data_IF_273623994721
#
_entry.id   IF_273623994721
#
_cell.length_a   1.000
_cell.length_b   1.000
_cell.length_c   1.000
_cell.angle_alpha   90.00
_cell.angle_beta   90.00
_cell.angle_gamma   90.00
#
_symmetry.space_group_name_H-M   'P 1'
#
loop_
_entity.id
_entity.type
_entity.pdbx_description
1 polymer ?
#
# COMPACT_ATOMS: atom_id res chain seq x y z
N UNK A 1 -11.47 -23.91 -19.21
CA UNK A 1 -12.02 -22.80 -18.31
C UNK A 1 -11.39 -21.75 -18.80
N UNK A 2 -11.79 -20.67 -18.90
CA UNK A 2 -11.51 -19.72 -18.75
C UNK A 2 -11.80 -18.71 -17.64
N UNK A 3 -10.12 -18.70 -17.36
CA UNK A 3 -10.05 -17.73 -16.04
C UNK A 3 -10.37 -16.21 -16.06
N UNK A 4 -11.57 -16.21 -15.69
CA UNK A 4 -11.89 -14.89 -15.81
C UNK A 4 -10.50 -13.63 -15.06
N UNK A 5 -10.59 -13.15 -16.12
CA UNK A 5 -8.91 -12.17 -16.10
C UNK A 5 -9.43 -11.09 -15.02
N UNK A 6 -9.39 -11.67 -13.56
CA UNK A 6 -9.66 -10.53 -12.70
C UNK A 6 -8.22 -10.42 -11.97
N UNK A 7 -7.14 -9.56 -11.87
CA UNK A 7 -6.34 -9.51 -11.58
C UNK A 7 -6.59 -9.75 -10.19
N UNK A 8 -4.79 -10.57 -9.42
CA UNK A 8 -5.27 -11.15 -8.15
C UNK A 8 -4.97 -9.87 -7.33
N UNK A 9 -5.06 -10.08 -6.16
CA UNK A 9 -5.31 -9.53 -5.06
C UNK A 9 -3.76 -8.73 -4.98
N UNK A 10 -3.16 -9.48 -5.17
CA UNK A 10 -1.25 -8.78 -5.23
C UNK A 10 -1.43 -7.62 -6.03
N UNK A 11 -1.68 -7.87 -7.55
CA UNK A 11 -1.24 -7.07 -8.62
C UNK A 11 -2.81 -5.74 -8.34
N UNK A 12 -3.90 -5.87 -8.05
CA UNK A 12 -4.44 -4.76 -7.31
C UNK A 12 -4.48 -3.91 -6.18
N UNK A 13 -4.63 -4.77 -5.19
CA UNK A 13 -4.45 -3.61 -3.96
C UNK A 13 -2.95 -3.95 -3.83
N UNK A 14 -2.05 -4.33 -3.44
CA UNK A 14 -0.63 -4.89 -2.80
C UNK A 14 0.23 -4.00 -3.44
N UNK A 15 0.31 -3.57 -5.06
CA UNK A 15 1.16 -3.12 -5.79
C UNK A 15 1.23 -1.41 -5.29
N UNK A 16 -0.08 -1.34 -4.85
CA UNK A 16 0.09 0.44 -4.06
C UNK A 16 0.69 0.53 -3.13
N UNK A 17 0.69 -0.65 -1.72
CA UNK A 17 1.47 -1.02 -0.84
C UNK A 17 2.87 -1.50 -1.04
N UNK A 18 2.90 -1.70 -2.07
CA UNK A 18 4.74 -2.10 -2.94
C UNK A 18 5.29 -0.81 -3.19
N UNK A 19 4.61 -0.09 -3.40
CA UNK A 19 4.72 1.68 -4.08
C UNK A 19 5.56 2.40 -2.95
N UNK A 20 4.57 2.63 -1.70
CA UNK A 20 4.72 2.91 -0.89
C UNK A 20 6.20 2.52 0.00
N UNK A 21 6.15 1.08 -0.09
CA UNK A 21 7.52 0.55 0.73
C UNK A 21 8.91 1.27 -0.17
N UNK A 22 8.82 1.31 -1.65
CA UNK A 22 9.57 1.86 -2.55
C UNK A 22 9.84 3.09 -1.65
N UNK A 23 8.94 3.76 -2.17
CA UNK A 23 9.32 5.44 -2.13
C UNK A 23 9.52 5.75 -0.28
N UNK A 24 9.13 5.17 0.97
CA UNK A 24 9.27 5.50 2.11
C UNK A 24 10.56 4.73 2.17
N UNK A 25 11.36 3.83 1.84
CA UNK A 25 12.42 3.30 2.14
C UNK A 25 13.50 3.43 1.09
N UNK A 26 12.95 4.66 0.12
CA UNK A 26 14.19 5.14 -0.83
C UNK A 26 14.88 4.25 -2.12
N UNK A 27 14.26 3.08 -1.73
CA UNK A 27 14.94 1.65 -2.35
C UNK A 27 14.38 1.67 -3.86
N UNK A 28 15.23 1.43 -5.10
CA UNK A 28 15.09 1.38 -6.37
C UNK A 28 14.85 -0.65 -6.59
N UNK A 29 14.65 -1.07 -5.33
CA UNK A 29 14.02 -2.42 -5.78
C UNK A 29 13.40 -3.29 -4.61
N UNK A 30 13.51 -4.28 -4.66
CA UNK A 30 13.57 -5.15 -3.50
C UNK A 30 13.31 -7.04 -3.54
N UNK A 31 13.57 -7.51 -2.74
CA UNK A 31 13.38 -9.06 -3.23
C UNK A 31 12.03 -9.27 -2.09
N UNK A 32 10.98 -10.14 -2.85
CA UNK A 32 9.66 -10.55 -2.28
C UNK A 32 10.39 -11.83 -1.25
N UNK A 33 10.15 -11.76 -0.14
CA UNK A 33 10.54 -12.95 0.81
C UNK A 33 9.58 -13.86 0.79
N UNK A 34 8.32 -13.72 0.92
CA UNK A 34 7.19 -14.03 0.71
C UNK A 34 6.12 -13.93 0.75
N UNK A 35 4.69 -14.27 0.08
CA UNK A 35 3.92 -13.90 -0.18
C UNK A 35 2.84 -14.95 0.16
N UNK A 36 1.86 -14.81 0.06
CA UNK A 36 0.56 -15.77 -0.02
C UNK A 36 -1.20 -14.96 -0.31
N UNK A 37 -1.95 -16.14 -0.80
CA UNK A 37 -3.40 -15.48 -1.13
C UNK A 37 -3.96 -16.44 -0.94
N UNK A 38 -5.22 -15.90 -0.36
CA UNK A 38 -6.39 -16.78 0.07
C UNK A 38 -7.60 -16.32 -0.48
N UNK A 39 -8.73 -17.26 0.19
CA UNK A 39 -9.81 -16.84 -0.12
C UNK A 39 -11.06 -17.21 1.31
N UNK A 40 -11.57 -16.09 2.04
CA UNK A 40 -12.29 -16.47 3.53
C UNK A 40 -13.17 -16.56 3.53
N UNK A 41 -13.36 -15.17 2.55
CA UNK A 41 -14.73 -14.56 3.10
C UNK A 41 -16.18 -14.35 2.24
N UNK A 42 -15.67 -14.72 0.51
CA UNK A 42 -16.37 -14.58 -0.33
C UNK A 42 -16.77 -15.55 -1.07
N UNK A 43 -17.81 -16.97 -0.87
CA UNK A 43 -17.87 -17.78 -1.22
C UNK A 43 -18.60 -17.75 -2.76
N UNK A 44 -19.23 -16.61 -3.08
CA UNK A 44 -20.12 -16.53 -4.12
C UNK A 44 -19.30 -16.52 -5.47
N UNK A 45 -18.42 -15.87 -5.09
CA UNK A 45 -16.68 -15.68 -6.24
C UNK A 45 -15.75 -16.28 -6.32
N UNK A 46 -15.87 -17.50 -7.40
CA UNK A 46 -14.98 -18.45 -6.93
C UNK A 46 -13.34 -18.43 -7.09
N UNK A 47 -13.22 -17.29 -7.68
CA UNK A 47 -11.95 -16.54 -8.08
C UNK A 47 -11.47 -15.54 -8.02
N UNK A 48 -12.26 -14.99 -6.56
CA UNK A 48 -12.11 -13.79 -5.76
C UNK A 48 -10.82 -14.44 -5.04
N UNK A 49 -9.69 -13.94 -4.51
CA UNK A 49 -8.64 -13.45 -4.02
C UNK A 49 -9.30 -12.42 -2.77
N UNK A 50 -9.41 -12.74 -1.89
CA UNK A 50 -10.10 -11.66 -0.97
C UNK A 50 -8.84 -11.27 0.34
N UNK A 51 -7.93 -12.14 0.31
CA UNK A 51 -6.85 -11.98 1.28
C UNK A 51 -5.70 -12.31 0.60
N UNK A 52 -4.33 -11.11 0.88
CA UNK A 52 -3.18 -11.00 0.33
C UNK A 52 -1.98 -10.81 1.30
N UNK A 53 -0.96 -10.95 1.40
CA UNK A 53 -0.27 -10.83 2.29
C UNK A 53 1.14 -10.97 1.48
N UNK A 54 2.24 -10.18 1.43
CA UNK A 54 3.39 -9.83 1.10
C UNK A 54 4.49 -9.34 2.06
N UNK A 55 5.67 -10.29 2.04
CA UNK A 55 7.26 -9.76 2.95
C UNK A 55 7.84 -8.76 2.10
N UNK A 56 8.43 -7.74 1.89
CA UNK A 56 9.42 -7.74 1.24
C UNK A 56 10.81 -7.21 2.34
N UNK A 57 12.00 -6.56 1.34
CA UNK A 57 13.42 -6.65 1.70
C UNK A 57 14.10 -5.81 0.92
N UNK A 58 14.33 -4.98 0.88
CA UNK A 58 15.22 -4.05 0.42
C UNK A 58 16.34 -3.58 1.43
N UNK A 59 17.86 -2.96 0.86
CA UNK A 59 19.00 -2.81 1.44
C UNK A 59 18.72 -1.57 2.41
N UNK A 60 17.46 -0.71 2.55
CA UNK A 60 17.16 -0.04 3.40
C UNK A 60 16.15 -0.23 4.63
N UNK A 61 15.81 -1.52 4.56
CA UNK A 61 14.69 -1.70 5.45
C UNK A 61 13.78 -3.18 5.06
N UNK A 62 12.63 -3.31 5.56
CA UNK A 62 11.62 -4.43 5.63
C UNK A 62 10.48 -3.83 5.67
N UNK A 63 9.86 -4.53 5.05
CA UNK A 63 8.33 -4.31 5.09
C UNK A 63 7.27 -5.15 4.53
N UNK A 64 6.10 -5.56 5.57
CA UNK A 64 5.48 -6.35 5.69
C UNK A 64 3.56 -5.85 5.45
N UNK A 65 3.03 -6.31 4.14
CA UNK A 65 1.85 -5.57 3.79
C UNK A 65 0.54 -6.71 3.50
N UNK A 66 -0.26 -6.37 4.58
CA UNK A 66 -1.51 -7.30 4.05
C UNK A 66 -2.53 -6.08 3.23
N UNK A 67 -3.52 -6.91 2.38
CA UNK A 67 -4.85 -6.83 1.91
C UNK A 67 -5.50 -7.51 1.73
N UNK A 68 -7.14 -6.97 2.31
CA UNK A 68 -7.88 -8.12 1.74
C UNK A 68 -9.33 -7.68 1.66
N UNK A 69 -10.24 -8.01 1.60
CA UNK A 69 -11.93 -7.39 1.18
C UNK A 69 -12.56 -7.67 2.69
N UNK A 70 -12.48 -7.55 3.40
CA UNK A 70 -12.82 -7.64 5.04
C UNK A 70 -13.08 -6.20 5.77
N UNK A 71 -13.24 -5.36 5.06
CA UNK A 71 -13.90 -4.22 5.84
C UNK A 71 -15.34 -4.74 6.20
N UNK A 72 -15.72 -4.57 7.48
CA UNK A 72 -16.75 -4.63 8.02
C UNK A 72 -17.87 -3.40 8.04
N UNK A 73 -19.70 -3.54 7.29
CA UNK A 73 -20.28 -2.79 7.33
C UNK A 73 -20.45 -1.73 7.76
N UNK A 74 -20.14 -1.96 9.55
CA UNK A 74 -20.36 -0.42 10.22
C UNK A 74 -18.78 -0.03 10.47
N UNK A 75 -17.92 0.13 9.64
CA UNK A 75 -17.15 1.00 9.11
C UNK A 75 -17.45 2.03 8.19
N UNK A 76 -17.29 3.53 8.71
CA UNK A 76 -18.46 4.69 8.36
C UNK A 76 -17.21 5.02 6.74
N UNK A 77 -16.53 3.85 5.45
CA UNK A 77 -15.76 3.87 5.19
C UNK A 77 -15.76 2.55 4.34
N UNK A 78 -15.21 2.64 2.84
CA UNK A 78 -15.30 1.86 2.61
C UNK A 78 -13.57 0.15 2.17
N UNK A 79 -13.33 1.69 3.10
CA UNK A 79 -11.74 0.66 3.23
C UNK A 79 -11.30 1.19 4.43
N UNK A 80 -9.92 0.70 5.32
CA UNK A 80 -9.24 1.04 6.53
C UNK A 80 -8.00 1.02 6.13
N UNK A 81 -7.07 2.33 5.26
CA UNK A 81 -6.11 1.93 4.75
C UNK A 81 -5.09 2.58 6.24
N UNK A 82 -3.83 1.66 6.78
CA UNK A 82 -3.00 2.16 7.75
C UNK A 82 -1.91 1.92 7.36
N UNK A 83 -0.66 2.70 8.08
CA UNK A 83 0.80 2.39 7.73
C UNK A 83 1.06 2.61 8.70
N UNK A 84 1.94 1.63 9.18
CA UNK A 84 3.29 2.07 10.50
C UNK A 84 4.64 2.21 9.96
N UNK A 85 5.49 3.11 10.12
CA UNK A 85 6.86 2.86 9.48
C UNK A 85 8.05 2.94 10.74
N UNK A 86 8.24 1.79 10.51
CA UNK A 86 9.03 2.21 12.21
C UNK A 86 10.89 2.35 11.48
N UNK A 87 11.63 3.52 12.59
CA UNK A 87 12.52 3.79 12.28
C UNK A 87 13.62 3.64 13.27
N UNK A 88 14.90 4.33 13.37
CA UNK A 88 15.69 4.27 14.70
C UNK A 88 15.45 4.97 15.45
N UNK A 89 15.08 5.96 14.92
CA UNK A 89 14.62 7.37 16.10
C UNK A 89 13.53 7.50 16.09
N UNK A 90 12.69 6.78 15.61
CA UNK A 90 11.35 6.90 16.09
C UNK A 90 9.72 6.38 14.93
N UNK A 91 9.08 6.65 15.09
CA UNK A 91 7.83 5.94 14.22
C UNK A 91 6.52 6.81 13.90
N UNK A 92 6.00 6.40 12.55
CA UNK A 92 4.80 6.72 12.09
C UNK A 92 4.03 6.33 11.69
N UNK A 93 2.75 6.41 12.21
CA UNK A 93 1.40 5.99 12.19
C UNK A 93 0.86 6.41 11.28
N UNK A 94 -0.30 6.43 10.42
CA UNK A 94 -1.14 6.86 9.58
C UNK A 94 -1.90 6.04 9.73
N UNK A 95 -3.25 6.67 9.92
CA UNK A 95 -4.79 6.22 9.66
C UNK A 95 -5.61 6.52 8.68
N UNK A 96 -5.72 6.32 7.78
CA UNK A 96 -5.83 7.11 6.46
C UNK A 96 -7.69 7.60 6.65
N UNK A 97 -8.82 6.66 6.96
CA UNK A 97 -9.77 7.33 7.07
C UNK A 97 -10.33 7.22 8.28
N UNK A 98 -9.94 6.40 9.23
CA UNK A 98 -10.86 6.02 10.70
C UNK A 98 -9.86 5.94 11.61
N UNK A 99 -10.33 6.76 12.83
CA UNK A 99 -9.83 6.51 14.03
C UNK A 99 -10.70 5.82 15.06
N UNK A 100 -10.17 4.49 14.78
CA UNK A 100 -11.05 3.96 16.03
C UNK A 100 -11.47 4.47 17.21
N UNK A 101 -10.37 5.16 18.39
CA UNK A 101 -10.46 5.88 19.32
C UNK A 101 -11.69 6.78 19.23
N UNK A 102 -12.04 7.39 17.87
CA UNK A 102 -13.08 8.33 17.97
C UNK A 102 -12.80 9.53 18.17
N UNK A 103 -11.37 9.95 17.45
CA UNK A 103 -11.22 11.32 16.61
C UNK A 103 -11.93 11.59 15.39
N UNK A 104 -12.44 12.54 15.20
CA UNK A 104 -13.30 13.13 13.68
C UNK A 104 -11.74 13.61 13.06
N UNK A 105 -12.75 13.43 11.74
CA UNK A 105 -11.83 13.72 10.68
C UNK A 105 -11.25 12.48 9.76
N UNK A 106 -9.78 12.82 8.89
CA UNK A 106 -9.55 11.78 8.32
C UNK A 106 -8.25 12.08 8.47
N UNK A 107 -6.66 11.12 7.52
CA UNK A 107 -5.49 11.74 7.41
C UNK A 107 -4.89 11.56 9.28
N UNK A 108 -5.58 11.25 9.68
CA UNK A 108 -4.78 10.96 10.98
C UNK A 108 -2.99 10.12 11.42
N UNK A 109 -2.43 11.38 11.25
CA UNK A 109 -1.04 11.48 11.10
C UNK A 109 -0.34 11.32 12.86
N UNK A 110 0.30 10.30 13.19
CA UNK A 110 0.83 10.64 14.31
C UNK A 110 2.31 10.25 14.40
N UNK A 111 3.34 11.52 14.92
CA UNK A 111 4.61 11.19 15.30
C UNK A 111 5.05 10.84 16.45
N UNK A 112 5.93 9.89 16.60
CA UNK A 112 6.72 9.73 18.08
C UNK A 112 8.06 9.67 18.00
N UNK A 113 8.37 10.18 18.56
CA UNK A 113 10.59 10.21 18.38
C UNK A 113 10.97 10.57 20.07
N UNK A 114 12.08 10.42 20.15
CA UNK A 114 12.83 10.67 21.17
C UNK A 114 12.11 11.53 21.93
N UNK A 115 12.24 12.77 21.63
CA UNK A 115 11.50 13.81 22.26
C UNK A 115 9.94 14.57 22.46
N UNK A 116 9.50 13.83 21.51
CA UNK A 116 7.85 13.81 21.19
C UNK A 116 6.89 12.95 20.56
N UNK A 117 5.78 13.07 21.42
CA UNK A 117 5.00 12.40 20.91
C UNK A 117 3.48 12.71 20.23
N UNK A 118 3.24 13.13 18.95
CA UNK A 118 1.81 14.22 18.31
C UNK A 118 1.45 13.77 17.31
N UNK A 119 0.09 14.17 16.88
CA UNK A 119 -0.65 14.11 16.09
C UNK A 119 -0.48 15.15 15.32
N UNK A 120 0.04 15.45 13.54
CA UNK A 120 0.23 16.26 13.06
C UNK A 120 -0.93 16.47 12.58
N UNK A 121 -1.69 17.66 12.04
CA UNK A 121 -2.65 17.92 10.73
C UNK A 121 -2.05 18.09 9.83
N UNK A 122 -2.37 16.49 8.88
CA UNK A 122 -2.00 16.82 7.15
C UNK A 122 -3.19 17.28 6.53
N UNK A 123 -4.42 17.98 6.49
CA UNK A 123 -5.37 18.57 5.95
C UNK A 123 -4.75 19.37 4.85
N UNK A 124 -3.75 20.25 5.51
CA UNK A 124 -3.31 21.06 4.18
C UNK A 124 -2.05 20.52 3.34
N UNK A 125 -2.06 19.14 3.05
CA UNK A 125 -1.12 18.28 2.39
C UNK A 125 -1.21 18.50 1.11
N UNK A 126 -2.36 19.09 0.78
CA UNK A 126 -2.92 18.64 -0.80
C UNK A 126 -2.60 17.70 -1.76
N UNK A 127 -2.98 17.21 -2.54
CA UNK A 127 -2.96 16.15 -3.39
C UNK A 127 -2.30 16.34 -5.37
N UNK A 128 -0.64 16.92 -5.11
CA UNK A 128 -0.65 17.29 -6.52
C UNK A 128 -0.16 16.16 -7.33
N UNK A 129 -0.57 15.26 -7.53
CA UNK A 129 -0.30 13.70 -7.86
C UNK A 129 -0.63 14.24 -9.47
N UNK A 130 -1.64 14.55 -9.53
CA UNK A 130 -3.01 14.74 -10.59
C UNK A 130 -2.36 15.94 -12.00
N UNK A 131 -1.84 16.77 -10.79
CA UNK A 131 -1.32 18.23 -11.69
C UNK A 131 0.50 17.53 -12.17
N UNK A 132 1.08 17.26 -11.64
CA UNK A 132 2.36 17.12 -11.59
C UNK A 132 2.16 15.98 -12.84
N UNK A 133 1.11 15.41 -12.96
CA UNK A 133 0.97 14.30 -14.06
C UNK A 133 1.08 14.69 -15.60
N UNK A 134 -0.35 15.97 -15.26
CA UNK A 134 -0.53 17.00 -16.31
C UNK A 134 0.67 17.67 -16.88
N UNK A 135 1.53 17.99 -16.14
CA UNK A 135 2.62 18.68 -16.19
C UNK A 135 3.82 17.53 -17.44
N UNK A 136 3.55 16.45 -16.86
CA UNK A 136 4.31 15.57 -16.84
C UNK A 136 4.37 15.10 -18.87
N UNK A 137 2.63 14.78 -18.69
CA UNK A 137 2.43 14.88 -20.28
C UNK A 137 2.90 15.95 -21.18
N UNK A 138 2.71 16.99 -20.60
CA UNK A 138 2.53 18.30 -21.30
C UNK A 138 4.32 18.72 -21.59
N UNK A 139 5.09 18.01 -20.73
CA UNK A 139 6.63 18.52 -21.28
C UNK A 139 7.38 17.47 -21.14
N UNK A 140 7.04 16.00 -21.38
CA UNK A 140 7.35 15.05 -21.67
C UNK A 140 8.42 15.16 -20.48
N UNK A 141 7.96 15.23 -18.99
CA UNK A 141 9.01 15.09 -17.81
C UNK A 141 8.84 13.83 -16.88
N UNK A 142 9.19 13.35 -15.83
CA UNK A 142 8.40 12.26 -14.75
C UNK A 142 8.96 12.77 -13.72
N UNK A 143 8.14 14.04 -12.98
CA UNK A 143 8.49 14.82 -11.83
C UNK A 143 6.98 13.66 -10.91
N UNK A 144 5.99 13.38 -11.33
CA UNK A 144 4.98 12.90 -10.35
C UNK A 144 5.28 11.96 -9.74
N UNK A 145 5.74 10.57 -10.93
CA UNK A 145 5.92 9.35 -10.72
C UNK A 145 6.78 8.60 -11.95
N UNK A 146 8.02 8.01 -11.80
CA UNK A 146 9.05 7.85 -12.94
C UNK A 146 8.36 6.36 -13.37
N UNK A 147 8.67 6.24 -14.34
CA UNK A 147 8.24 4.35 -15.65
C UNK A 147 8.77 3.95 -14.47
N UNK A 148 10.03 3.97 -14.33
CA UNK A 148 10.92 3.23 -13.46
C UNK A 148 10.69 2.42 -12.64
N UNK A 149 10.18 3.60 -11.74
CA UNK A 149 9.37 3.36 -9.91
C UNK A 149 7.95 2.18 -10.60
N UNK A 150 7.14 2.83 -11.93
CA UNK A 150 5.71 2.16 -11.95
C UNK A 150 6.13 0.25 -12.42
N UNK A 151 6.81 0.15 -13.02
CA UNK A 151 7.19 -0.90 -13.94
C UNK A 151 8.06 -2.28 -12.64
N UNK A 152 8.93 -1.60 -12.20
CA UNK A 152 9.55 -2.13 -10.41
C UNK A 152 8.57 -3.03 -9.62
N UNK A 153 7.64 -1.75 -9.16
CA UNK A 153 6.33 -2.09 -8.57
C UNK A 153 5.48 -3.20 -9.04
N UNK A 154 5.37 -2.93 -9.95
CA UNK A 154 4.25 -3.97 -10.96
C UNK A 154 5.39 -5.89 -11.12
N UNK A 155 6.22 -5.54 -11.13
CA UNK A 155 6.93 -6.45 -11.19
C UNK A 155 7.01 -7.09 -10.02
N UNK A 156 7.64 -6.14 -8.63
CA UNK A 156 7.49 -6.97 -7.42
C UNK A 156 5.81 -7.57 -6.99
N UNK A 157 4.86 -6.85 -7.62
CA UNK A 157 3.68 -7.45 -7.50
C UNK A 157 3.25 -8.90 -8.03
N UNK A 158 3.79 -8.68 -9.29
CA UNK A 158 3.67 -10.13 -9.91
C UNK A 158 4.48 -11.19 -9.69
N UNK A 159 5.36 -10.97 -8.99
CA UNK A 159 6.60 -11.81 -8.98
C UNK A 159 5.73 -12.56 -7.19
N UNK A 160 5.48 -11.50 -6.23
CA UNK A 160 4.85 -12.19 -4.98
C UNK A 160 3.53 -12.58 -5.54
N UNK A 161 1.91 -12.49 -6.66
CA UNK A 161 1.17 -12.97 -6.77
C UNK A 161 2.12 -14.55 -7.50
N UNK A 162 2.95 -15.12 -8.11
CA UNK A 162 3.35 -16.07 -8.83
C UNK A 162 3.83 -16.80 -7.71
N UNK A 163 4.75 -16.86 -6.85
CA UNK A 163 5.17 -16.89 -5.05
C UNK A 163 3.82 -17.75 -4.76
N UNK A 164 2.92 -16.60 -4.30
CA UNK A 164 1.91 -16.83 -3.42
C UNK A 164 0.96 -18.25 -4.71
N UNK A 165 0.83 -18.44 -5.51
CA UNK A 165 0.50 -19.16 -6.18
C UNK A 165 0.97 -20.41 -6.52
N UNK A 166 2.46 -20.80 -6.56
CA UNK A 166 3.38 -21.84 -6.62
C UNK A 166 3.27 -22.98 -5.30
N UNK A 167 2.03 -22.55 -4.62
CA UNK A 167 2.08 -23.70 -3.31
C UNK A 167 0.88 -24.84 -3.80
#
# INVERSE_FOLDING_TARGET
AQRCRVSGIMTDIASQRIAHFLHYTGAQTAETTNAYVAKYANPSDPGLQDFGEVNLRSEYGTGYIRVDWFTPDALPNWGDGRLTILGTEGYIELRKYVDVGGASGTDHLILVNGETCQKIDASDAGLPYFSRLADDILNRTETAMTQTHCFTVMELALRAQEMAERK
#
